data_IF_494918976400
#
_entry.id   IF_494918976400
#
_cell.length_a   1.000
_cell.length_b   1.000
_cell.length_c   1.000
_cell.angle_alpha   90.00
_cell.angle_beta   90.00
_cell.angle_gamma   90.00
#
_symmetry.space_group_name_H-M   'P 1'
#
loop_
_entity.id
_entity.type
_entity.pdbx_description
1 polymer ?
#
# COMPACT_ATOMS: atom_id res chain seq x y z
N UNK A 1 -17.21 8.79 -27.51
CA UNK A 1 -17.45 7.08 -27.64
C UNK A 1 -17.56 7.28 -26.14
N UNK A 2 -18.98 7.11 -25.54
CA UNK A 2 -19.12 7.07 -24.62
C UNK A 2 -18.74 5.57 -23.51
N UNK A 3 -17.76 6.18 -22.43
CA UNK A 3 -17.11 4.56 -22.23
C UNK A 3 -18.07 3.64 -21.06
N UNK A 4 -18.77 3.01 -21.24
CA UNK A 4 -19.11 1.86 -20.62
C UNK A 4 -18.37 1.19 -19.99
N UNK A 5 -18.05 1.35 -18.35
CA UNK A 5 -17.53 0.87 -17.32
C UNK A 5 -18.07 -1.17 -17.57
N UNK A 6 -17.39 -2.01 -17.70
CA UNK A 6 -17.54 -3.20 -17.85
C UNK A 6 -17.70 -3.63 -16.31
N UNK A 7 -18.55 -5.07 -16.63
CA UNK A 7 -18.41 -6.01 -15.49
C UNK A 7 -16.73 -6.24 -14.81
N UNK A 8 -16.05 -6.72 -15.60
CA UNK A 8 -14.98 -6.77 -15.57
C UNK A 8 -14.09 -5.83 -14.69
N UNK A 9 -14.28 -4.51 -15.58
CA UNK A 9 -13.50 -3.39 -15.09
C UNK A 9 -13.99 -2.95 -13.81
N UNK A 10 -15.12 -2.80 -13.05
CA UNK A 10 -15.84 -2.77 -11.86
C UNK A 10 -14.88 -4.16 -10.91
N UNK A 11 -14.47 -5.36 -10.87
CA UNK A 11 -14.23 -6.39 -10.70
C UNK A 11 -12.83 -6.30 -9.94
N UNK A 12 -12.13 -5.56 -11.26
CA UNK A 12 -10.42 -5.29 -11.02
C UNK A 12 -10.29 -3.95 -9.81
N UNK A 13 -11.45 -3.14 -9.71
CA UNK A 13 -11.34 -1.83 -8.71
C UNK A 13 -11.52 -2.76 -7.55
N UNK A 14 -12.30 -3.54 -7.55
CA UNK A 14 -12.42 -3.94 -6.08
C UNK A 14 -11.64 -4.48 -5.24
N UNK A 15 -11.75 -3.64 -3.80
CA UNK A 15 -10.50 -3.89 -3.07
C UNK A 15 -10.34 -3.48 -1.89
N UNK A 16 -9.00 -3.18 -1.29
CA UNK A 16 -8.72 -2.20 -0.34
C UNK A 16 -7.63 -1.63 -1.05
N UNK A 17 -7.85 -0.13 -0.44
CA UNK A 17 -6.83 1.01 -0.84
C UNK A 17 -6.41 1.84 0.52
N UNK A 18 -5.09 2.44 0.72
CA UNK A 18 -4.40 2.75 1.75
C UNK A 18 -3.51 4.09 0.92
N UNK A 19 -4.31 5.00 1.53
CA UNK A 19 -3.87 6.39 1.58
C UNK A 19 -2.69 6.41 2.06
N UNK A 20 -1.17 6.65 2.38
CA UNK A 20 -0.41 7.21 3.13
C UNK A 20 0.29 8.28 2.60
N UNK A 21 0.24 9.31 3.77
CA UNK A 21 0.75 10.82 3.78
C UNK A 21 1.86 11.23 4.65
N UNK A 22 3.17 11.75 3.96
CA UNK A 22 4.85 11.72 4.48
C UNK A 22 5.14 13.29 4.21
N UNK A 23 6.34 12.92 4.77
CA UNK A 23 6.61 14.34 4.98
C UNK A 23 8.61 14.20 4.80
N UNK A 24 9.02 14.49 3.33
CA UNK A 24 10.35 14.81 3.63
C UNK A 24 11.01 16.12 3.94
N UNK A 25 11.73 15.91 5.18
CA UNK A 25 12.20 17.57 5.58
C UNK A 25 13.17 18.04 4.94
N UNK A 26 14.36 16.78 4.33
CA UNK A 26 15.46 17.09 3.23
C UNK A 26 15.35 16.30 2.24
N UNK A 27 16.09 16.67 0.87
CA UNK A 27 15.85 15.73 0.09
C UNK A 27 16.89 14.34 0.39
N UNK A 28 16.28 13.13 -0.09
CA UNK A 28 16.15 11.78 0.42
C UNK A 28 15.39 10.76 -0.53
N UNK A 29 16.44 9.47 -0.78
CA UNK A 29 15.62 8.38 -1.66
C UNK A 29 14.71 7.81 -0.20
N UNK A 30 13.53 8.11 -0.65
CA UNK A 30 12.25 7.51 0.30
C UNK A 30 11.74 6.06 -0.54
N UNK A 31 11.42 5.26 0.50
CA UNK A 31 10.70 3.84 0.00
C UNK A 31 9.55 4.26 0.89
N UNK A 32 8.40 3.85 0.73
CA UNK A 32 7.16 3.87 1.28
C UNK A 32 6.81 2.51 0.87
N UNK A 33 6.50 1.49 1.83
CA UNK A 33 6.46 0.13 2.12
C UNK A 33 5.33 -0.16 2.75
N UNK A 34 4.00 -0.76 2.04
CA UNK A 34 2.66 -1.28 2.61
C UNK A 34 3.10 -3.01 3.28
N UNK A 35 2.99 -3.47 4.14
CA UNK A 35 2.91 -5.04 4.55
C UNK A 35 1.47 -5.16 5.15
N UNK A 36 1.15 -6.41 4.81
CA UNK A 36 0.02 -6.74 4.79
C UNK A 36 -0.75 -8.53 4.68
N UNK A 37 -1.65 -8.68 5.42
CA UNK A 37 -2.08 -10.16 5.59
C UNK A 37 -3.42 -9.90 5.28
N UNK A 38 -3.23 -11.12 4.56
CA UNK A 38 -4.98 -11.52 3.81
C UNK A 38 -5.52 -12.57 4.63
N UNK A 39 -6.88 -12.60 4.29
CA UNK A 39 -7.78 -14.05 5.07
C UNK A 39 -7.41 -15.18 4.64
N UNK A 40 -6.96 -15.18 3.27
CA UNK A 40 -6.61 -16.76 3.09
C UNK A 40 -5.50 -17.39 3.12
N UNK A 41 -4.04 -16.11 3.26
CA UNK A 41 -2.78 -16.39 3.32
C UNK A 41 -2.46 -16.71 4.76
N UNK A 42 -2.93 -16.69 5.79
CA UNK A 42 -2.85 -17.27 7.09
C UNK A 42 -1.79 -16.24 7.43
N UNK A 43 -0.56 -16.52 8.25
CA UNK A 43 0.73 -16.23 8.87
C UNK A 43 1.58 -15.43 7.85
N UNK A 44 1.13 -15.75 6.34
CA UNK A 44 1.94 -15.08 5.24
C UNK A 44 2.02 -12.96 5.19
N UNK A 45 2.99 -12.71 4.97
CA UNK A 45 3.48 -10.95 4.93
C UNK A 45 3.48 -11.12 3.43
N UNK A 46 2.18 -10.46 2.81
CA UNK A 46 3.00 -9.85 1.48
C UNK A 46 3.51 -8.08 1.40
N UNK A 47 4.35 -7.58 0.67
CA UNK A 47 4.80 -6.33 0.86
C UNK A 47 4.49 -5.68 -0.61
N UNK A 48 4.30 -4.83 -1.07
CA UNK A 48 4.62 -3.42 -1.60
C UNK A 48 5.20 -2.03 -1.59
N UNK A 49 5.88 -2.32 -2.54
CA UNK A 49 6.98 -0.73 -2.19
C UNK A 49 6.82 0.62 -3.10
N UNK A 50 6.71 1.56 -3.01
CA UNK A 50 7.26 2.55 -4.26
C UNK A 50 7.84 3.39 -3.54
N UNK A 51 9.33 3.15 -4.64
CA UNK A 51 10.48 3.98 -4.19
C UNK A 51 10.49 5.65 -4.62
N UNK A 52 10.80 6.92 -4.28
CA UNK A 52 11.19 8.36 -4.90
C UNK A 52 12.55 8.42 -4.55
N UNK A 53 12.89 9.41 -5.74
CA UNK A 53 14.63 9.55 -5.46
C UNK A 53 14.38 11.46 -5.09
N UNK A 54 15.16 11.47 -4.63
CA UNK A 54 15.67 12.91 -4.28
C UNK A 54 14.43 13.72 -3.74
N UNK A 55 13.07 12.92 -3.26
CA UNK A 55 12.13 13.98 -2.85
C UNK A 55 12.42 15.03 -1.24
N UNK A 56 11.70 15.62 -1.45
CA UNK A 56 11.43 16.89 -0.46
C UNK A 56 10.13 17.08 -0.45
N UNK A 57 9.45 17.63 1.20
CA UNK A 57 8.26 17.78 1.27
C UNK A 57 7.12 17.06 1.48
N UNK A 58 6.47 17.28 1.23
CA UNK A 58 4.94 16.66 1.75
C UNK A 58 4.04 15.70 0.32
N UNK A 59 3.83 14.48 0.32
CA UNK A 59 3.90 13.37 -0.68
C UNK A 59 2.61 12.60 -0.62
N UNK A 60 1.79 12.13 -1.19
CA UNK A 60 0.69 10.85 -0.86
C UNK A 60 1.16 9.50 -1.92
N UNK A 61 1.06 8.41 -0.71
CA UNK A 61 1.58 7.53 -1.70
C UNK A 61 0.67 6.42 -1.43
N UNK A 62 -0.47 6.00 -2.54
CA UNK A 62 -1.41 5.26 -2.86
C UNK A 62 -0.73 3.77 -3.20
N UNK A 63 -1.55 2.87 -2.27
CA UNK A 63 -0.97 1.11 -2.30
C UNK A 63 -3.01 0.58 -2.57
N UNK A 64 -3.21 -0.50 -3.33
CA UNK A 64 -4.22 -1.15 -3.89
C UNK A 64 -3.54 -2.71 -3.61
N UNK A 65 -4.99 -3.40 -2.87
CA UNK A 65 -5.26 -4.62 -3.23
C UNK A 65 -6.24 -5.15 -3.63
N UNK A 66 -6.65 -5.10 -5.09
CA UNK A 66 -7.81 -5.46 -5.34
C UNK A 66 -7.65 -5.83 -6.69
N UNK A 67 -8.99 -6.37 -7.04
CA UNK A 67 -9.20 -7.48 -8.35
C UNK A 67 -8.84 -8.53 -7.97
N UNK A 68 -7.87 -9.71 -8.50
CA UNK A 68 -8.00 -10.76 -8.30
C UNK A 68 -7.24 -11.18 -7.08
N UNK A 69 -6.27 -10.15 -6.71
CA UNK A 69 -4.94 -10.59 -5.67
C UNK A 69 -6.09 -10.01 -4.48
N UNK A 70 -7.14 -9.82 -4.31
CA UNK A 70 -8.51 -9.82 -3.21
C UNK A 70 -9.04 -10.50 -3.61
N UNK A 71 -9.56 -11.12 -4.53
CA UNK A 71 -10.51 -12.01 -5.03
C UNK A 71 -10.08 -13.63 -4.43
N UNK A 72 -8.90 -13.85 -4.66
CA UNK A 72 -7.96 -15.10 -4.82
C UNK A 72 -7.44 -15.29 -3.23
N UNK A 73 -6.71 -13.86 -2.63
CA UNK A 73 -6.25 -14.19 -1.62
C UNK A 73 -7.08 -14.06 -0.22
N UNK A 74 -8.01 -13.37 -0.44
CA UNK A 74 -9.29 -12.26 0.43
C UNK A 74 -9.17 -10.83 1.09
N UNK A 75 -9.79 -10.63 2.06
CA UNK A 75 -9.58 -8.68 2.48
C UNK A 75 -8.21 -8.75 2.95
N UNK A 76 -7.45 -7.96 3.24
CA UNK A 76 -6.57 -7.15 3.81
C UNK A 76 -7.64 -7.33 5.48
N UNK A 77 -6.51 -8.07 6.28
CA UNK A 77 -7.08 -8.18 7.72
C UNK A 77 -6.02 -7.36 8.67
N UNK A 78 -4.80 -6.96 7.94
CA UNK A 78 -3.47 -6.24 9.21
C UNK A 78 -2.92 -5.92 8.20
N UNK A 79 -2.51 -4.89 8.30
CA UNK A 79 -1.54 -4.18 7.80
C UNK A 79 -0.37 -2.99 8.52
N UNK A 80 0.90 -2.76 8.49
CA UNK A 80 1.51 -1.79 8.44
C UNK A 80 2.38 -1.22 7.26
N UNK A 81 2.43 -0.22 7.58
CA UNK A 81 3.49 0.60 6.34
C UNK A 81 4.42 1.80 7.23
N UNK A 82 5.45 1.32 6.15
CA UNK A 82 6.69 1.93 6.95
C UNK A 82 7.49 2.86 5.87
N UNK A 83 7.74 3.95 6.11
CA UNK A 83 8.70 5.05 5.73
C UNK A 83 9.95 4.67 5.51
N UNK A 84 10.88 4.83 4.60
CA UNK A 84 11.84 3.89 4.45
C UNK A 84 12.92 5.49 3.87
N UNK A 85 13.67 6.08 4.75
CA UNK A 85 14.72 6.99 4.35
C UNK A 85 16.21 6.37 4.08
N UNK A 86 16.97 6.78 2.87
CA UNK A 86 18.30 6.47 2.88
C UNK A 86 18.67 4.61 4.01
N UNK A 87 17.54 3.64 3.41
CA UNK A 87 18.13 2.41 3.94
C UNK A 87 17.39 2.45 5.18
N UNK A 88 16.42 3.52 6.25
CA UNK A 88 16.46 3.43 7.62
C UNK A 88 14.86 3.52 7.81
N UNK A 89 13.90 2.82 8.51
CA UNK A 89 13.10 2.74 8.71
C UNK A 89 12.81 4.19 9.57
N UNK A 90 12.08 5.51 9.05
CA UNK A 90 11.95 6.46 9.74
C UNK A 90 10.43 6.70 10.47
N UNK A 91 10.02 5.98 9.83
CA UNK A 91 8.51 6.42 10.33
C UNK A 91 7.91 5.15 10.47
N UNK A 92 6.47 4.73 11.01
CA UNK A 92 5.43 3.69 10.58
C UNK A 92 4.31 3.76 11.20
N UNK A 93 3.01 3.17 10.26
CA UNK A 93 1.95 3.74 10.88
C UNK A 93 1.34 2.14 10.77
N UNK A 94 0.33 1.61 11.56
CA UNK A 94 0.33 -0.08 11.36
C UNK A 94 -1.48 0.12 11.90
N UNK A 95 -2.47 -1.09 11.34
CA UNK A 95 -3.82 -1.75 11.85
C UNK A 95 -3.24 -1.98 13.72
N UNK A 96 -4.78 -1.95 14.10
CA UNK A 96 -4.75 -2.60 15.56
C UNK A 96 -4.13 -3.64 15.79
N UNK A 97 -4.51 -4.81 14.58
CA UNK A 97 -4.26 -6.20 14.33
C UNK A 97 -3.10 -6.47 14.20
N UNK A 98 -1.81 -5.92 13.97
CA UNK A 98 -0.87 -5.87 13.73
C UNK A 98 -0.01 -6.03 14.72
N UNK A 99 0.21 -6.76 15.19
CA UNK A 99 0.95 -7.51 16.56
C UNK A 99 2.17 -8.39 16.25
#
# INVERSE_FOLDING_TARGET
MFGAVTWLDQRQRFGNYFDFFWRAKRPSDVTVRLEYRQEKLHEHVQAQEITYRNMHGTHKTEFKVVGDDYFDDGRVIAWRCVLIANGQIVAENRSFMWE
#
